data_IF_033022166383
#
_entry.id   IF_033022166383
#
_cell.length_a   1.000
_cell.length_b   1.000
_cell.length_c   1.000
_cell.angle_alpha   90.00
_cell.angle_beta   90.00
_cell.angle_gamma   90.00
#
_symmetry.space_group_name_H-M   'P 1'
#
loop_
_entity.id
_entity.type
_entity.pdbx_description
1 polymer ?
#
# COMPACT_ATOMS: atom_id res chain seq x y z
N UNK A 1 -0.16 -10.16 13.12
CA UNK A 1 1.02 -9.38 14.16
C UNK A 1 1.23 -9.62 15.57
N UNK A 2 0.67 -10.16 15.94
CA UNK A 2 0.50 -11.06 17.50
C UNK A 2 0.71 -12.32 17.08
N UNK A 3 0.92 -12.77 16.23
CA UNK A 3 0.77 -14.08 15.40
C UNK A 3 2.23 -14.65 15.08
N UNK A 4 2.46 -13.47 14.11
CA UNK A 4 3.49 -13.82 13.25
C UNK A 4 4.54 -12.44 13.43
N UNK A 5 4.19 -11.86 14.21
CA UNK A 5 5.49 -10.24 14.69
C UNK A 5 5.01 -9.67 13.59
N UNK A 6 6.20 -8.57 13.75
CA UNK A 6 6.12 -7.73 13.15
C UNK A 6 5.71 -6.19 13.13
N UNK A 7 6.44 -5.05 12.74
CA UNK A 7 6.09 -3.80 13.81
C UNK A 7 4.45 -3.18 13.54
N UNK A 8 3.87 -2.24 14.25
CA UNK A 8 2.88 -1.14 14.42
C UNK A 8 3.25 -0.18 13.45
N UNK A 9 2.23 -0.17 12.55
CA UNK A 9 2.03 1.44 11.53
C UNK A 9 0.15 1.35 11.76
N UNK A 10 -0.04 2.30 11.15
CA UNK A 10 -1.31 2.99 10.68
C UNK A 10 -1.49 2.45 9.31
N UNK A 11 -3.06 2.23 9.05
CA UNK A 11 -3.29 1.58 7.71
C UNK A 11 -3.46 2.83 6.77
N UNK A 12 -2.56 2.34 5.71
CA UNK A 12 -2.58 3.23 4.80
C UNK A 12 -2.54 2.55 3.25
N UNK A 13 -3.17 3.19 2.56
CA UNK A 13 -2.58 2.58 0.84
C UNK A 13 -1.87 4.30 0.39
N UNK A 14 -0.40 3.94 0.18
CA UNK A 14 0.61 4.51 -0.08
C UNK A 14 0.08 5.41 -1.63
N UNK A 15 -0.33 6.46 -1.99
CA UNK A 15 -0.34 7.12 -3.30
C UNK A 15 0.90 7.84 -3.82
N UNK A 16 2.20 8.16 -3.14
CA UNK A 16 3.42 8.36 -3.24
C UNK A 16 4.17 8.56 -2.26
N UNK A 17 5.23 8.40 -2.19
CA UNK A 17 6.52 7.84 -1.60
C UNK A 17 7.64 9.06 -1.41
N UNK A 18 8.45 8.90 -0.16
CA UNK A 18 10.09 9.45 -0.56
C UNK A 18 9.77 10.81 -0.52
N UNK A 19 8.81 11.55 0.43
CA UNK A 19 8.35 12.96 0.12
C UNK A 19 7.47 13.42 1.60
N UNK A 20 7.86 14.74 1.95
CA UNK A 20 7.48 15.32 2.99
C UNK A 20 5.88 16.17 2.81
N UNK A 21 4.77 15.87 3.35
CA UNK A 21 3.70 16.12 2.59
C UNK A 21 3.08 17.18 3.87
N UNK A 22 2.31 18.59 3.43
CA UNK A 22 1.77 19.39 4.45
C UNK A 22 0.27 19.24 4.00
N UNK A 23 -0.80 19.81 5.39
CA UNK A 23 -1.80 19.68 5.18
C UNK A 23 -2.77 19.89 3.61
N UNK A 24 -2.24 20.88 3.37
CA UNK A 24 -2.24 21.29 2.15
C UNK A 24 -2.63 20.71 0.76
N UNK A 25 -1.60 19.30 1.00
CA UNK A 25 -1.66 18.38 0.00
C UNK A 25 -2.18 17.15 -0.12
N UNK A 26 -3.31 17.82 0.77
CA UNK A 26 -4.17 16.66 1.11
C UNK A 26 -5.67 16.53 -0.06
N UNK A 27 -5.46 15.24 -0.57
CA UNK A 27 -6.42 15.12 -1.77
C UNK A 27 -7.79 15.49 -1.42
N UNK A 28 -9.01 15.40 -2.30
CA UNK A 28 -10.42 15.06 -1.67
C UNK A 28 -10.82 13.88 -1.47
N UNK A 29 -11.77 13.17 -0.55
CA UNK A 29 -11.94 11.63 -0.61
C UNK A 29 -12.52 11.38 -1.67
N UNK A 30 -11.81 10.02 -1.72
CA UNK A 30 -12.27 9.04 -2.95
C UNK A 30 -12.34 7.41 -2.20
N UNK A 31 -13.01 6.72 -3.26
CA UNK A 31 -13.64 5.31 -2.67
C UNK A 31 -12.31 4.64 -2.85
N UNK A 32 -12.15 3.66 -1.88
CA UNK A 32 -11.60 2.35 -2.19
C UNK A 32 -12.11 0.66 -1.75
N UNK A 33 -11.76 0.66 -2.49
CA UNK A 33 -12.58 -1.04 -2.68
C UNK A 33 -11.36 -2.19 -3.15
N UNK A 34 -10.92 -3.04 -1.52
CA UNK A 34 -10.31 -4.44 -1.08
C UNK A 34 -10.96 -5.60 -2.06
N UNK A 35 -10.25 -5.87 -3.21
CA UNK A 35 -10.61 -6.67 -4.22
C UNK A 35 -9.83 -8.68 -3.41
N UNK A 36 -8.88 -8.38 -3.13
CA UNK A 36 -7.95 -9.69 -2.27
C UNK A 36 -7.11 -9.52 -1.09
N UNK A 37 -7.02 -10.58 -0.41
CA UNK A 37 -5.73 -10.45 0.14
C UNK A 37 -4.54 -11.11 -0.50
N UNK A 38 -3.36 -10.87 -0.79
CA UNK A 38 -2.19 -10.94 -1.73
C UNK A 38 -0.98 -10.96 -0.90
N UNK A 39 0.19 -11.61 -1.14
CA UNK A 39 1.40 -11.56 -0.31
C UNK A 39 2.31 -11.35 -1.75
N UNK A 40 3.82 -10.77 -0.86
CA UNK A 40 4.67 -10.38 -1.88
C UNK A 40 6.33 -11.03 -0.74
N UNK A 41 6.97 -10.44 -1.81
CA UNK A 41 8.56 -11.18 -1.93
C UNK A 41 9.44 -10.53 -1.01
N UNK A 42 8.78 -9.20 -0.25
CA UNK A 42 9.79 -8.14 0.33
C UNK A 42 9.08 -7.86 1.78
N UNK A 43 9.92 -7.51 2.75
CA UNK A 43 9.62 -7.02 3.80
C UNK A 43 8.27 -6.13 3.60
N UNK A 44 8.33 -5.38 3.27
CA UNK A 44 6.92 -4.09 3.18
C UNK A 44 6.08 -4.58 2.30
N UNK A 45 6.20 -5.59 1.65
CA UNK A 45 5.02 -6.41 0.75
C UNK A 45 4.93 -8.02 1.33
N UNK A 46 4.90 -8.44 2.27
CA UNK A 46 4.60 -9.42 3.28
C UNK A 46 3.09 -10.05 2.59
N UNK A 47 2.33 -9.43 3.80
CA UNK A 47 0.96 -9.09 3.55
C UNK A 47 0.14 -7.87 3.17
N UNK A 48 -0.94 -8.01 2.65
CA UNK A 48 -1.27 -6.83 2.00
C UNK A 48 -2.73 -6.78 1.30
N UNK A 49 -4.02 -6.12 1.34
CA UNK A 49 -4.92 -6.62 0.62
C UNK A 49 -4.78 -5.45 -0.79
N UNK A 50 -4.96 -5.85 -1.99
CA UNK A 50 -4.97 -5.07 -3.05
C UNK A 50 -6.38 -4.26 -3.76
N UNK A 51 -6.12 -2.95 -3.85
CA UNK A 51 -7.28 -2.27 -3.73
C UNK A 51 -7.28 -2.10 -4.98
N UNK A 52 -8.96 -2.07 -5.65
CA UNK A 52 -9.93 -2.08 -6.96
C UNK A 52 -8.69 -0.73 -7.74
N UNK A 53 -7.80 -1.17 -8.86
CA UNK A 53 -7.73 0.54 -9.71
C UNK A 53 -8.47 0.85 -10.19
N UNK A 54 -9.33 1.31 -9.90
CA UNK A 54 -10.52 2.39 -10.43
C UNK A 54 -9.95 3.59 -11.09
N UNK A 55 -10.57 4.43 -11.65
CA UNK A 55 -9.88 5.69 -12.07
C UNK A 55 -9.59 6.49 -11.10
N UNK A 56 -10.25 6.77 -10.14
CA UNK A 56 -10.37 7.61 -8.67
C UNK A 56 -8.99 7.31 -8.07
N UNK A 57 -8.33 5.80 -7.33
CA UNK A 57 -7.55 5.52 -6.56
C UNK A 57 -6.08 5.85 -8.14
N UNK A 58 -6.08 5.34 -9.44
CA UNK A 58 -4.78 5.24 -10.11
C UNK A 58 -4.95 6.98 -9.91
N UNK A 59 -5.64 7.80 -10.26
CA UNK A 59 -5.46 9.41 -10.57
C UNK A 59 -5.07 9.63 -9.53
N UNK A 60 -5.43 9.48 -7.77
CA UNK A 60 -4.66 9.71 -6.67
C UNK A 60 -3.05 9.71 -6.64
N UNK A 61 -2.62 8.28 -7.10
CA UNK A 61 -1.54 8.40 -7.12
C UNK A 61 -0.59 9.61 -8.32
N UNK A 62 -1.23 9.41 -9.32
CA UNK A 62 -0.32 10.02 -10.94
C UNK A 62 -0.38 11.61 -10.08
N UNK A 63 -2.09 12.16 -9.62
CA UNK A 63 -1.82 13.53 -9.23
C UNK A 63 -0.47 13.56 -8.32
N UNK A 64 -0.52 13.20 -7.55
CA UNK A 64 0.51 13.26 -6.31
C UNK A 64 1.95 13.26 -6.90
N UNK A 65 2.22 12.46 -7.59
CA UNK A 65 3.56 12.11 -8.51
C UNK A 65 3.95 13.02 -9.02
N UNK A 66 2.73 14.04 -10.03
CA UNK A 66 3.05 14.83 -10.67
C UNK A 66 3.16 16.34 -9.86
N UNK A 67 2.36 16.43 -8.54
CA UNK A 67 2.54 17.90 -7.97
C UNK A 67 4.05 17.58 -7.70
N UNK A 68 4.77 16.40 -6.67
CA UNK A 68 6.11 16.43 -6.40
C UNK A 68 6.80 16.24 -7.34
N UNK A 69 6.74 15.87 -8.48
CA UNK A 69 8.03 15.53 -9.68
C UNK A 69 8.29 14.44 -8.92
N UNK A 70 7.22 13.47 -8.47
CA UNK A 70 7.85 12.08 -8.36
C UNK A 70 8.00 11.09 -9.12
N UNK A 71 8.82 10.85 -9.58
CA UNK A 71 9.13 9.35 -10.78
C UNK A 71 8.91 7.72 -10.47
N UNK A 72 8.01 7.31 -10.84
CA UNK A 72 8.04 5.70 -10.58
C UNK A 72 8.88 5.26 -11.47
N UNK A 73 9.43 4.03 -10.81
CA UNK A 73 10.06 2.93 -12.08
C UNK A 73 9.56 1.95 -12.22
N UNK A 74 8.52 1.44 -11.08
CA UNK A 74 7.47 0.72 -11.07
C UNK A 74 6.01 1.45 -11.84
N UNK A 75 5.04 0.03 -12.09
CA UNK A 75 3.46 0.74 -12.03
C UNK A 75 2.70 1.07 -10.98
N UNK A 76 2.25 1.69 -10.83
CA UNK A 76 1.70 1.69 -9.53
C UNK A 76 0.39 0.65 -9.23
N UNK A 77 0.96 0.16 -7.69
CA UNK A 77 -0.11 -0.99 -7.35
C UNK A 77 -1.08 -0.53 -6.33
N UNK A 78 -1.52 -0.34 -6.24
CA UNK A 78 -2.85 0.14 -4.88
C UNK A 78 -2.93 -0.85 -3.79
N UNK A 79 -2.47 -0.98 -3.00
CA UNK A 79 -2.48 -2.03 -1.85
C UNK A 79 -2.50 -1.05 -0.11
N UNK A 80 -3.27 -1.68 0.49
CA UNK A 80 -3.16 -1.39 2.05
C UNK A 80 -2.36 -2.62 2.96
N UNK A 81 -1.04 -2.67 3.53
CA UNK A 81 -0.81 -3.39 4.37
C UNK A 81 -1.32 -4.22 5.38
N UNK A 82 -1.01 -5.07 5.28
CA UNK A 82 -1.48 -5.87 6.80
C UNK A 82 -0.49 -6.19 7.41
N UNK A 83 0.77 -6.56 6.94
CA UNK A 83 2.11 -7.12 8.01
C UNK A 83 3.67 -6.51 6.99
N UNK A 84 4.21 -5.81 7.68
CA UNK A 84 5.73 -6.02 7.10
C UNK A 84 6.21 -7.29 8.06
N UNK A 85 7.09 -7.62 7.34
CA UNK A 85 7.89 -9.01 8.28
C UNK A 85 8.60 -10.10 7.42
N UNK A 86 9.93 -10.32 7.68
CA UNK A 86 10.70 -11.30 7.12
C UNK A 86 10.06 -12.80 7.20
N UNK A 87 8.87 -13.14 6.98
CA UNK A 87 8.54 -14.50 7.62
C UNK A 87 8.79 -15.75 6.07
N UNK A 88 8.47 -16.70 6.48
CA UNK A 88 8.41 -18.37 5.31
C UNK A 88 7.09 -17.50 4.77
N UNK A 89 7.35 -18.25 3.22
CA UNK A 89 6.16 -18.10 2.13
C UNK A 89 4.98 -19.22 2.54
N UNK A 90 5.21 -20.52 3.48
CA UNK A 90 4.40 -20.55 3.93
C UNK A 90 3.40 -20.03 5.33
N UNK A 91 3.98 -19.20 6.34
CA UNK A 91 3.49 -18.33 7.12
C UNK A 91 2.81 -17.24 6.72
N UNK A 92 3.62 -16.36 5.50
CA UNK A 92 3.01 -15.98 4.71
C UNK A 92 1.59 -16.32 4.13
N UNK A 93 1.32 -17.56 3.34
CA UNK A 93 0.25 -18.24 3.26
C UNK A 93 -1.12 -18.26 4.03
N UNK A 94 -0.71 -18.73 5.08
CA UNK A 94 -1.09 -18.70 6.40
C UNK A 94 -1.47 -17.55 6.76
N UNK A 95 -0.59 -16.43 6.67
CA UNK A 95 -1.10 -15.07 7.15
C UNK A 95 -2.05 -14.18 6.35
N UNK A 96 -2.46 -14.53 5.17
CA UNK A 96 -3.41 -13.84 4.31
C UNK A 96 -4.56 -14.38 4.69
N UNK A 97 -4.93 -15.60 5.10
CA UNK A 97 -6.19 -16.37 5.38
C UNK A 97 -6.76 -15.81 6.27
#
# INVERSE_FOLDING_TARGET
RSEFGGPAFEPHITVVGAISLAPEDALAPYPARVTAAARGTFFYQCVFFLIDPIPEVMEASARACNHFGFQSSTPYMPHLSLLYADISDEDKERARQ
#
